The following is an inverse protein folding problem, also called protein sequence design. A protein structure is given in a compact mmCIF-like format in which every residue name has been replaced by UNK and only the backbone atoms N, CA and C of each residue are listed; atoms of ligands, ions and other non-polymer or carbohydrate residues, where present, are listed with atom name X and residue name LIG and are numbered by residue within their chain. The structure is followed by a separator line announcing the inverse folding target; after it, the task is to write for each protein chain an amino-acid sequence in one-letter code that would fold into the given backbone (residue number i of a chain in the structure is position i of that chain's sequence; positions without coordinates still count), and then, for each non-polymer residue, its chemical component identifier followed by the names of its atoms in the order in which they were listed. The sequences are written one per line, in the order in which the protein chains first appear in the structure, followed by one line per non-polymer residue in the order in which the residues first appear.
data_IF_570233956281
#
_entry.id   IF_570233956281
#
_cell.length_a   1.000
_cell.length_b   1.000
_cell.length_c   1.000
_cell.angle_alpha   90.00
_cell.angle_beta   90.00
_cell.angle_gamma   90.00
#
_symmetry.space_group_name_H-M   'P 1'
#
loop_
_entity.id
_entity.type
_entity.pdbx_description
1 polymer ?
#
# COMPACT_ATOMS: atom_id res chain seq x y z
N UNK A 1 18.74 40.15 -4.64
CA UNK A 1 17.78 40.45 -3.43
C UNK A 1 16.39 40.89 -4.10
N UNK A 2 15.89 40.18 -3.14
CA UNK A 2 14.75 40.22 -3.30
C UNK A 2 13.53 39.80 -2.17
N UNK A 3 12.75 40.81 -1.90
CA UNK A 3 12.20 41.26 -0.64
C UNK A 3 10.95 39.97 0.15
N UNK A 4 11.28 39.65 1.47
CA UNK A 4 10.39 38.57 2.36
C UNK A 4 9.33 39.39 2.61
N UNK A 5 8.37 39.44 1.80
CA UNK A 5 7.12 39.41 2.78
C UNK A 5 6.33 38.64 3.15
N UNK A 6 5.86 38.71 4.15
CA UNK A 6 5.16 37.53 5.03
C UNK A 6 3.45 37.53 4.33
N UNK A 7 3.33 36.67 3.91
CA UNK A 7 1.75 36.17 3.13
C UNK A 7 1.51 35.49 4.86
N UNK A 8 0.38 36.00 5.25
CA UNK A 8 -0.49 35.61 6.36
C UNK A 8 -1.64 34.46 5.92
N UNK A 9 -1.77 33.38 5.73
CA UNK A 9 -2.76 32.95 5.65
C UNK A 9 -3.96 32.89 7.01
N UNK A 10 -4.92 33.49 7.14
CA UNK A 10 -6.24 32.89 8.26
C UNK A 10 -6.68 31.60 7.79
N UNK A 11 -6.91 30.56 8.76
CA UNK A 11 -7.83 29.90 8.98
C UNK A 11 -9.02 30.40 9.42
N UNK A 12 -10.41 29.82 8.64
CA UNK A 12 -11.57 30.20 8.67
C UNK A 12 -11.81 28.96 10.25
N UNK A 13 -12.72 29.76 11.11
CA UNK A 13 -12.97 29.05 12.30
C UNK A 13 -14.10 28.88 12.09
N UNK A 14 -14.26 27.51 11.53
CA UNK A 14 -15.82 26.82 11.74
C UNK A 14 -16.63 26.25 13.48
N UNK A 15 -17.13 26.99 13.59
CA UNK A 15 -17.78 26.37 14.67
C UNK A 15 -18.84 24.83 14.91
N UNK A 16 -18.78 24.48 15.58
CA UNK A 16 -19.56 23.39 15.81
C UNK A 16 -20.32 24.09 17.56
N UNK A 17 -21.64 23.68 17.84
CA UNK A 17 -22.04 23.62 19.11
C UNK A 17 -22.38 22.74 19.75
N UNK A 18 -21.68 22.58 21.15
CA UNK A 18 -22.13 21.76 21.97
C UNK A 18 -23.22 21.78 22.70
N UNK A 19 -23.61 20.96 22.55
CA UNK A 19 -25.23 20.81 23.78
C UNK A 19 -25.13 19.58 24.43
N UNK A 20 -24.84 20.08 25.88
CA UNK A 20 -25.55 19.60 27.00
C UNK A 20 -26.29 18.31 27.00
N UNK A 21 -25.69 17.10 27.93
CA UNK A 21 -26.51 16.23 29.22
C UNK A 21 -26.06 16.46 29.81
N UNK A 22 -26.40 16.42 31.54
CA UNK A 22 -25.63 15.74 32.61
C UNK A 22 -26.90 15.68 33.27
N UNK A 23 -26.94 14.46 34.39
CA UNK A 23 -27.42 14.14 35.55
C UNK A 23 -28.83 13.22 35.14
N UNK A 24 -28.77 12.10 35.45
CA UNK A 24 -29.19 11.65 36.50
C UNK A 24 -28.72 10.18 37.33
N UNK A 25 -28.00 10.08 38.84
CA UNK A 25 -27.67 9.16 39.71
C UNK A 25 -28.64 8.78 40.35
N UNK A 26 -29.38 8.02 40.36
CA UNK A 26 -30.39 7.53 41.25
C UNK A 26 -30.04 5.75 41.70
N UNK A 27 -30.04 5.45 42.89
CA UNK A 27 -29.76 3.95 43.41
C UNK A 27 -30.97 3.63 43.80
N UNK A 28 -31.30 2.15 44.00
CA UNK A 28 -31.81 1.77 44.57
C UNK A 28 -31.27 0.71 45.04
N UNK A 29 -30.79 0.20 45.96
CA UNK A 29 -29.93 -1.29 46.60
C UNK A 29 -31.35 -2.20 46.66
N UNK A 30 -31.54 -3.59 46.33
CA UNK A 30 -32.08 -4.53 47.30
C UNK A 30 -31.59 -6.01 46.85
N UNK A 31 -30.76 -6.46 47.74
CA UNK A 31 -30.80 -7.92 48.23
C UNK A 31 -30.96 -9.09 47.57
N UNK A 32 -30.44 -9.98 46.83
CA UNK A 32 -30.14 -11.06 46.87
C UNK A 32 -29.02 -11.86 47.35
N UNK A 33 -28.77 -12.39 48.54
CA UNK A 33 -27.48 -13.49 49.02
C UNK A 33 -27.60 -14.83 48.34
N UNK A 34 -26.99 -14.99 46.91
CA UNK A 34 -26.35 -16.29 47.47
C UNK A 34 -25.24 -15.97 46.92
N UNK A 35 -24.51 -16.60 47.98
CA UNK A 35 -23.44 -17.40 48.34
C UNK A 35 -23.06 -18.41 47.19
N UNK A 36 -22.96 -18.53 46.75
CA UNK A 36 -22.20 -19.41 45.80
C UNK A 36 -20.37 -19.09 45.68
N UNK A 37 -19.64 -20.48 45.99
CA UNK A 37 -18.64 -20.60 45.95
C UNK A 37 -17.92 -20.14 45.34
N UNK A 38 -17.22 -19.57 44.75
CA UNK A 38 -16.47 -19.24 43.12
C UNK A 38 -15.00 -19.84 43.54
N UNK A 39 -15.38 -21.34 43.43
CA UNK A 39 -13.90 -21.66 43.40
C UNK A 39 -13.28 -21.31 41.93
N UNK A 40 -11.87 -20.93 41.96
CA UNK A 40 -10.90 -20.73 40.95
C UNK A 40 -10.95 -21.43 39.52
N UNK A 41 -11.70 -21.05 38.44
CA UNK A 41 -12.40 -21.99 37.46
C UNK A 41 -10.76 -22.10 37.08
N UNK A 42 -9.66 -23.13 37.15
CA UNK A 42 -8.36 -23.42 36.72
C UNK A 42 -8.55 -23.48 35.28
N UNK A 43 -8.45 -22.27 34.81
CA UNK A 43 -8.51 -22.21 32.83
C UNK A 43 -7.17 -23.73 32.32
N UNK A 44 -7.61 -24.60 33.01
CA UNK A 44 -6.93 -25.99 32.14
C UNK A 44 -6.80 -25.25 30.44
N UNK A 45 -5.64 -24.50 30.32
CA UNK A 45 -5.23 -24.57 28.82
C UNK A 45 -5.03 -26.14 28.22
N UNK A 46 -6.15 -26.48 27.64
CA UNK A 46 -5.97 -27.70 26.70
C UNK A 46 -5.31 -26.98 25.47
N UNK A 47 -3.83 -27.31 25.85
CA UNK A 47 -2.96 -27.61 24.60
C UNK A 47 -3.03 -28.48 23.51
N UNK A 48 -4.54 -27.90 22.73
CA UNK A 48 -4.64 -28.65 21.56
C UNK A 48 -3.39 -29.40 21.08
N UNK A 49 -3.75 -30.44 20.19
CA UNK A 49 -2.39 -30.88 19.67
C UNK A 49 -2.04 -29.35 18.37
N UNK A 50 -0.68 -29.18 19.07
CA UNK A 50 -0.14 -28.02 17.94
C UNK A 50 -0.15 -28.05 16.66
N UNK A 51 -0.93 -27.34 15.83
CA UNK A 51 -0.88 -27.52 14.49
C UNK A 51 0.25 -27.36 13.97
N UNK A 52 0.96 -27.85 13.67
CA UNK A 52 2.59 -27.88 12.83
C UNK A 52 2.26 -26.92 11.96
N UNK A 53 2.43 -25.98 12.14
CA UNK A 53 2.80 -25.09 11.10
C UNK A 53 2.58 -26.14 9.56
N UNK A 54 1.76 -25.98 8.27
CA UNK A 54 1.73 -26.88 7.14
C UNK A 54 3.07 -25.89 6.87
N UNK A 55 4.03 -26.38 6.29
CA UNK A 55 4.84 -26.08 5.51
C UNK A 55 4.06 -25.91 3.96
N UNK A 56 3.92 -24.74 3.53
CA UNK A 56 3.47 -24.09 2.32
C UNK A 56 4.53 -23.99 0.99
N UNK A 57 4.06 -24.52 -0.12
CA UNK A 57 5.10 -24.27 -1.45
C UNK A 57 4.18 -23.49 -2.37
N UNK A 58 4.88 -22.14 -2.00
CA UNK A 58 4.25 -21.17 -2.75
C UNK A 58 5.50 -20.69 -4.12
N UNK A 59 4.89 -20.25 -5.37
CA UNK A 59 5.75 -20.18 -6.78
C UNK A 59 5.30 -18.62 -6.80
N UNK A 60 6.40 -17.54 -7.26
CA UNK A 60 5.83 -16.97 -7.61
C UNK A 60 6.10 -16.75 -8.91
N UNK A 61 5.40 -16.18 -10.03
CA UNK A 61 5.02 -16.16 -11.56
C UNK A 61 4.63 -15.05 -12.17
N UNK A 62 5.36 -14.46 -13.49
CA UNK A 62 4.79 -13.80 -14.32
C UNK A 62 4.28 -14.15 -15.48
N UNK A 63 3.08 -13.27 -15.51
CA UNK A 63 2.10 -13.95 -17.14
C UNK A 63 2.99 -14.45 -18.22
N UNK A 64 4.06 -13.97 -18.47
CA UNK A 64 4.73 -14.24 -19.40
C UNK A 64 5.49 -15.60 -19.41
N UNK A 65 5.47 -16.23 -17.98
CA UNK A 65 6.12 -17.65 -18.14
C UNK A 65 4.74 -18.68 -18.14
N UNK A 66 3.49 -17.92 -18.15
CA UNK A 66 2.11 -18.49 -18.16
C UNK A 66 1.68 -18.90 -19.40
N UNK A 67 1.61 -18.05 -20.33
CA UNK A 67 1.08 -17.45 -21.75
C UNK A 67 -0.10 -16.74 -22.04
N UNK A 68 -0.84 -16.96 -23.46
CA UNK A 68 -1.78 -16.37 -23.29
C UNK A 68 -3.19 -16.96 -23.91
N UNK A 69 -2.83 -18.41 -23.43
CA UNK A 69 -4.47 -19.07 -23.67
C UNK A 69 -4.63 -19.78 -22.80
N UNK A 70 -5.44 -20.68 -22.85
CA UNK A 70 -6.69 -21.34 -21.94
C UNK A 70 -5.28 -22.79 -21.72
N UNK A 71 -4.95 -23.06 -22.87
CA UNK A 71 -3.85 -24.13 -22.85
C UNK A 71 -2.80 -24.40 -22.20
N UNK A 72 -2.34 -22.90 -22.34
CA UNK A 72 -1.27 -22.94 -21.49
C UNK A 72 -1.23 -22.49 -20.25
N UNK A 73 -2.59 -21.90 -19.60
CA UNK A 73 -2.72 -21.64 -18.15
C UNK A 73 -3.06 -23.37 -17.64
N UNK A 74 -3.77 -24.10 -18.44
CA UNK A 74 -3.67 -25.43 -17.78
C UNK A 74 -2.37 -26.44 -17.25
N UNK A 75 -1.62 -26.35 -18.73
CA UNK A 75 -0.40 -26.59 -19.15
C UNK A 75 1.15 -26.35 -17.81
N UNK A 76 0.55 -24.98 -17.37
CA UNK A 76 1.55 -24.45 -16.35
C UNK A 76 0.69 -24.90 -14.97
N UNK A 77 -0.20 -25.05 -14.46
CA UNK A 77 -1.05 -25.06 -13.28
C UNK A 77 -1.07 -27.03 -13.27
N UNK A 78 -0.94 -27.68 -14.42
CA UNK A 78 -0.39 -28.81 -14.20
C UNK A 78 0.93 -29.25 -13.61
N UNK A 79 1.79 -28.10 -14.61
CA UNK A 79 3.43 -28.43 -14.08
C UNK A 79 3.55 -28.06 -12.18
N UNK A 80 2.83 -27.22 -11.93
CA UNK A 80 2.75 -26.23 -10.30
C UNK A 80 2.17 -27.94 -9.68
N UNK A 81 1.01 -28.57 -10.22
CA UNK A 81 0.94 -29.49 -9.26
C UNK A 81 1.76 -30.77 -8.82
N UNK A 82 2.60 -31.16 -10.22
CA UNK A 82 3.46 -32.23 -10.69
C UNK A 82 4.90 -31.72 -9.21
N UNK A 83 4.87 -30.51 -9.16
CA UNK A 83 5.90 -30.06 -8.49
C UNK A 83 5.39 -29.68 -6.99
N UNK A 84 4.17 -30.40 -6.60
CA UNK A 84 4.00 -29.96 -5.38
C UNK A 84 3.75 -28.19 -4.72
N UNK A 85 3.52 -27.55 -5.65
CA UNK A 85 3.31 -26.50 -5.22
C UNK A 85 1.76 -25.77 -4.76
N UNK A 86 1.39 -25.30 -3.75
CA UNK A 86 -0.15 -25.26 -3.26
C UNK A 86 -0.75 -23.81 -3.61
N UNK A 87 -0.05 -22.99 -3.60
CA UNK A 87 0.20 -21.44 -3.77
C UNK A 87 0.68 -20.82 -4.89
N UNK A 88 0.27 -20.08 -6.02
CA UNK A 88 0.72 -19.63 -6.77
C UNK A 88 0.45 -17.92 -6.77
N UNK A 89 1.74 -16.91 -6.19
CA UNK A 89 1.81 -15.86 -6.40
C UNK A 89 1.42 -15.32 -7.63
N UNK A 90 0.53 -14.59 -8.57
CA UNK A 90 0.82 -14.22 -9.88
C UNK A 90 0.78 -12.89 -9.64
N UNK A 91 2.09 -12.70 -10.70
CA UNK A 91 1.96 -11.11 -10.95
C UNK A 91 1.41 -9.97 -11.74
N UNK A 92 -0.04 -9.79 -11.13
CA UNK A 92 -1.20 -9.35 -11.83
C UNK A 92 -0.89 -7.68 -12.34
N UNK A 93 -0.21 -6.94 -11.74
CA UNK A 93 0.43 -5.52 -11.54
C UNK A 93 1.45 -5.55 -12.07
N UNK A 94 2.45 -5.48 -12.54
CA UNK A 94 3.93 -5.33 -13.09
C UNK A 94 4.37 -4.41 -12.60
N UNK A 95 5.83 -3.66 -12.53
CA UNK A 95 6.84 -2.68 -12.06
C UNK A 95 6.52 -1.15 -13.18
N UNK A 96 5.90 -1.88 -14.39
CA UNK A 96 5.78 -0.71 -15.30
C UNK A 96 4.45 -0.43 -15.71
N UNK A 97 3.08 -0.76 -14.47
CA UNK A 97 2.11 -0.59 -13.94
C UNK A 97 1.40 -1.08 -15.16
N UNK A 98 1.85 -2.10 -15.73
CA UNK A 98 1.04 -3.18 -16.82
C UNK A 98 0.52 -4.33 -15.87
N UNK A 99 -0.95 -4.53 -16.67
CA UNK A 99 -2.28 -5.14 -15.77
C UNK A 99 -2.25 -6.20 -17.07
N UNK A 100 -2.78 -7.75 -15.79
CA UNK A 100 -2.82 -8.79 -16.77
C UNK A 100 -4.31 -9.32 -16.55
N UNK A 101 -5.28 -8.27 -16.25
CA UNK A 101 -6.47 -8.95 -16.31
C UNK A 101 -7.48 -7.99 -17.05
N UNK A 102 -8.40 -8.63 -17.23
CA UNK A 102 -9.81 -7.56 -18.21
C UNK A 102 -10.25 -6.67 -17.38
N UNK A 103 -9.77 -5.44 -17.37
CA UNK A 103 -10.38 -4.62 -16.54
C UNK A 103 -10.99 -3.55 -17.63
N UNK A 104 -11.92 -3.28 -16.20
CA UNK A 104 -12.90 -2.21 -17.06
C UNK A 104 -12.72 -0.70 -16.79
N UNK A 105 -12.45 -0.29 -15.70
CA UNK A 105 -11.60 0.62 -15.18
C UNK A 105 -10.48 1.36 -15.80
N UNK A 106 -9.74 0.28 -15.85
CA UNK A 106 -8.32 0.80 -16.25
C UNK A 106 -7.77 -0.34 -17.30
N UNK A 107 -8.53 -0.05 -18.57
CA UNK A 107 -8.17 -0.40 -19.71
C UNK A 107 -6.87 -0.04 -20.64
N UNK A 108 -6.56 1.14 -20.12
CA UNK A 108 -5.50 1.48 -20.82
C UNK A 108 -4.11 1.00 -19.91
N UNK A 109 -4.01 0.70 -18.88
CA UNK A 109 -2.94 -0.32 -18.14
C UNK A 109 -2.86 -1.28 -18.66
N UNK A 110 -3.77 -2.12 -19.64
CA UNK A 110 -3.48 -4.13 -20.17
C UNK A 110 -2.50 -3.96 -20.96
N UNK A 111 -1.27 -5.03 -20.32
CA UNK A 111 -0.64 -4.87 -21.40
C UNK A 111 -0.13 -5.41 -22.46
N UNK A 112 0.46 -5.13 -23.35
CA UNK A 112 -0.23 -5.23 -24.74
C UNK A 112 0.62 -6.55 -25.34
N UNK A 113 -0.89 -7.13 -26.08
CA UNK A 113 -1.17 -8.59 -26.38
C UNK A 113 -2.07 -9.23 -25.52
N UNK A 114 -2.35 -8.53 -24.28
CA UNK A 114 -3.43 -9.36 -23.59
C UNK A 114 -4.57 -8.58 -23.10
N UNK A 115 -5.13 -7.98 -24.30
CA UNK A 115 -6.19 -7.23 -24.56
C UNK A 115 -7.39 -8.11 -24.59
N UNK A 116 -7.00 -9.37 -25.25
CA UNK A 116 -8.49 -10.40 -25.39
C UNK A 116 -8.31 -11.61 -24.19
N UNK A 117 -7.26 -11.81 -23.42
CA UNK A 117 -6.87 -12.66 -22.78
C UNK A 117 -6.70 -12.30 -21.29
N UNK A 118 -7.49 -12.68 -20.40
CA UNK A 118 -7.55 -12.73 -19.48
C UNK A 118 -6.73 -13.77 -17.95
N UNK A 119 -5.51 -13.46 -17.73
CA UNK A 119 -4.56 -14.50 -17.05
C UNK A 119 -5.12 -14.67 -16.17
N UNK A 120 -5.66 -13.86 -14.71
CA UNK A 120 -6.18 -13.61 -13.65
C UNK A 120 -7.22 -15.15 -13.68
N UNK A 121 -8.44 -14.36 -14.37
CA UNK A 121 -9.50 -15.85 -14.27
C UNK A 121 -9.41 -16.90 -14.73
N UNK A 122 -8.21 -17.17 -16.04
CA UNK A 122 -8.21 -18.08 -16.37
C UNK A 122 -7.42 -19.25 -15.51
N UNK A 123 -6.49 -18.41 -14.56
CA UNK A 123 -5.34 -18.83 -13.62
C UNK A 123 -6.11 -19.62 -12.55
N UNK A 124 -7.15 -18.36 -11.70
CA UNK A 124 -7.74 -18.75 -10.48
C UNK A 124 -8.75 -20.48 -10.72
N UNK A 125 -9.48 -20.03 -12.17
CA UNK A 125 -10.38 -21.18 -12.24
C UNK A 125 -9.34 -22.31 -12.44
N UNK A 126 -8.50 -22.55 -13.31
CA UNK A 126 -8.03 -23.97 -13.72
C UNK A 126 -6.57 -23.99 -12.12
N UNK A 127 -6.26 -23.42 -11.25
CA UNK A 127 -5.77 -23.88 -10.46
C UNK A 127 -6.84 -24.10 -8.92
N UNK A 128 -7.54 -23.47 -8.83
CA UNK A 128 -8.57 -23.76 -7.99
C UNK A 128 -9.14 -25.57 -8.08
N UNK A 129 -9.50 -25.94 -9.38
CA UNK A 129 -10.04 -26.84 -9.90
C UNK A 129 -8.78 -28.02 -9.71
N UNK A 130 -7.53 -27.30 -8.97
CA UNK A 130 -5.99 -28.57 -8.81
C UNK A 130 -6.11 -28.37 -7.05
N UNK A 131 -6.96 -28.00 -6.00
CA UNK A 131 -6.79 -27.54 -5.21
C UNK A 131 -5.72 -26.34 -4.70
N UNK A 132 -5.27 -25.87 -5.76
CA UNK A 132 -3.78 -24.73 -5.82
C UNK A 132 -4.58 -23.32 -5.67
N UNK A 133 -3.84 -22.66 -4.21
CA UNK A 133 -4.19 -21.07 -4.14
C UNK A 133 -3.44 -20.26 -5.03
N UNK A 134 -4.53 -18.86 -5.43
CA UNK A 134 -3.66 -17.64 -6.39
C UNK A 134 -4.31 -16.99 -5.35
N UNK A 135 -2.93 -15.68 -5.47
CA UNK A 135 -2.55 -14.82 -4.51
C UNK A 135 -2.12 -13.69 -5.86
N UNK A 136 -3.24 -12.69 -5.83
CA UNK A 136 -3.23 -11.59 -7.11
C UNK A 136 -2.27 -10.83 -6.27
N UNK A 137 -0.53 -10.69 -7.34
CA UNK A 137 0.63 -9.63 -6.70
C UNK A 137 0.54 -8.50 -7.37
N UNK A 138 0.60 -7.21 -6.91
CA UNK A 138 0.59 -6.20 -7.48
C UNK A 138 2.47 -5.31 -6.89
N UNK A 139 2.98 -4.78 -8.11
CA UNK A 139 3.62 -3.78 -7.35
C UNK A 139 2.90 -2.86 -7.08
N UNK A 140 3.08 -1.99 -6.33
CA UNK A 140 1.76 -1.12 -5.34
C UNK A 140 2.06 0.14 -6.01
N UNK A 141 3.65 0.66 -5.58
CA UNK A 141 3.50 2.11 -5.85
C UNK A 141 4.64 2.57 -7.33
N UNK A 142 5.26 1.32 -8.08
CA UNK A 142 6.30 1.42 -9.17
C UNK A 142 5.10 1.65 -10.42
N UNK A 143 5.68 2.64 -11.58
CA UNK A 143 5.13 2.64 -12.53
C UNK A 143 6.44 3.01 -13.65
N UNK A 144 6.42 2.73 -14.92
CA UNK A 144 6.95 3.00 -15.73
C UNK A 144 6.95 4.15 -16.51
N UNK A 145 8.27 4.79 -17.24
CA UNK A 145 8.35 6.15 -17.42
C UNK A 145 7.00 6.68 -18.62
N UNK A 146 6.51 5.42 -18.93
CA UNK A 146 5.98 5.39 -19.82
C UNK A 146 4.37 4.66 -19.37
N UNK A 147 4.03 4.68 -18.32
CA UNK A 147 3.07 3.96 -17.42
C UNK A 147 2.30 4.75 -17.50
N UNK A 148 0.91 3.65 -17.63
CA UNK A 148 -0.77 4.46 -17.88
C UNK A 148 -0.96 5.73 -16.46
N UNK A 149 -0.75 5.75 -15.33
CA UNK A 149 -0.75 6.33 -14.36
C UNK A 149 0.34 7.49 -14.23
N UNK A 150 1.29 7.20 -15.06
CA UNK A 150 2.37 8.33 -15.01
C UNK A 150 1.75 9.06 -15.70
N UNK A 151 1.49 8.96 -17.04
CA UNK A 151 1.19 9.26 -18.46
C UNK A 151 -0.19 10.64 -18.08
N UNK A 152 -1.27 9.63 -17.28
CA UNK A 152 -2.53 10.43 -16.90
C UNK A 152 -2.18 11.27 -15.95
N UNK A 153 -1.54 11.29 -14.82
CA UNK A 153 -1.38 11.92 -13.62
C UNK A 153 -0.13 12.07 -12.84
N UNK A 154 1.12 12.87 -14.13
CA UNK A 154 2.26 12.90 -13.37
C UNK A 154 2.37 13.85 -12.11
N UNK A 155 1.40 14.28 -11.63
CA UNK A 155 1.64 15.45 -10.74
C UNK A 155 1.25 14.42 -9.23
N UNK A 156 1.11 12.91 -9.61
CA UNK A 156 0.80 11.20 -8.20
C UNK A 156 2.50 10.95 -8.25
N UNK A 157 3.38 11.62 -9.01
CA UNK A 157 4.88 11.05 -8.81
C UNK A 157 5.49 11.39 -7.26
N UNK A 158 6.34 10.79 -7.15
CA UNK A 158 7.64 10.81 -5.70
C UNK A 158 8.44 11.77 -6.95
N UNK A 159 9.09 12.92 -5.99
CA UNK A 159 9.82 14.26 -6.34
C UNK A 159 11.23 14.39 -5.46
N UNK A 160 12.38 14.16 -6.10
CA UNK A 160 13.56 14.65 -5.60
C UNK A 160 13.69 16.26 -4.88
N UNK A 161 14.37 16.49 -3.79
CA UNK A 161 14.28 18.07 -3.38
C UNK A 161 14.33 19.04 -4.75
N UNK A 162 15.25 18.77 -6.15
CA UNK A 162 15.22 19.46 -7.07
C UNK A 162 14.13 19.59 -7.81
N UNK A 163 12.73 18.62 -7.61
CA UNK A 163 11.33 18.78 -8.65
C UNK A 163 11.73 17.19 -9.15
N UNK A 164 12.57 16.71 -9.23
CA UNK A 164 12.96 15.78 -10.54
C UNK A 164 12.36 14.31 -9.69
N UNK A 165 11.33 13.40 -11.19
CA UNK A 165 11.08 12.09 -10.43
C UNK A 165 11.99 11.20 -10.10
N UNK A 166 11.97 9.63 -9.90
CA UNK A 166 12.68 8.79 -9.61
C UNK A 166 13.33 8.42 -11.17
N UNK A 167 12.93 9.14 -12.26
CA UNK A 167 13.40 8.52 -13.64
C UNK A 167 14.98 9.76 -14.05
N UNK A 168 14.74 10.33 -12.87
CA UNK A 168 16.61 11.46 -12.92
C UNK A 168 17.66 10.31 -12.12
N UNK A 169 17.34 9.66 -11.81
CA UNK A 169 18.32 8.55 -11.27
C UNK A 169 18.78 7.81 -12.04
N UNK A 170 19.57 7.17 -11.69
CA UNK A 170 20.86 6.40 -12.43
C UNK A 170 21.74 5.09 -11.70
N UNK A 171 21.07 4.03 -11.97
CA UNK A 171 21.38 2.87 -11.58
C UNK A 171 23.20 2.33 -11.92
N UNK A 172 23.88 1.99 -11.18
CA UNK A 172 25.06 1.55 -10.51
C UNK A 172 26.31 2.10 -11.35
N UNK A 173 27.98 1.70 -11.63
CA UNK A 173 28.93 2.63 -11.66
C UNK A 173 28.70 2.80 -13.32
N UNK A 174 28.10 2.21 -13.67
CA UNK A 174 27.66 2.52 -15.25
C UNK A 174 26.68 3.72 -15.44
N UNK A 175 26.06 4.40 -14.88
CA UNK A 175 24.76 5.63 -14.76
C UNK A 175 23.52 5.06 -15.55
N UNK A 176 23.28 3.56 -15.73
CA UNK A 176 22.15 3.44 -16.41
C UNK A 176 21.00 4.00 -16.13
N UNK A 177 19.91 4.62 -17.38
CA UNK A 177 18.88 5.26 -16.65
C UNK A 177 18.19 4.20 -15.74
N UNK A 178 17.13 5.44 -14.60
CA UNK A 178 16.07 4.02 -14.11
C UNK A 178 14.64 4.36 -14.79
N UNK A 179 14.42 3.45 -15.25
CA UNK A 179 13.21 3.57 -15.83
C UNK A 179 11.68 3.52 -15.77
N UNK A 180 11.79 3.65 -14.55
CA UNK A 180 11.04 4.03 -13.35
C UNK A 180 10.64 5.09 -12.73
N UNK A 181 9.13 5.38 -12.60
CA UNK A 181 8.63 6.62 -11.82
C UNK A 181 7.71 5.91 -10.51
N UNK A 182 8.08 6.35 -9.73
CA UNK A 182 7.52 6.00 -8.16
C UNK A 182 6.60 7.21 -7.94
N UNK A 183 5.16 6.16 -7.67
CA UNK A 183 4.00 7.11 -6.74
C UNK A 183 4.10 7.44 -5.71
N UNK A 184 3.69 8.92 -5.66
CA UNK A 184 3.51 9.52 -3.83
C UNK A 184 2.52 8.30 -3.15
N UNK A 185 3.23 7.60 -2.03
CA UNK A 185 2.02 6.71 -1.18
C UNK A 185 1.00 7.49 -0.66
N UNK A 186 1.18 8.84 -0.17
CA UNK A 186 0.96 9.90 1.01
C UNK A 186 0.00 10.44 0.16
N UNK A 187 -0.32 10.96 -1.28
CA UNK A 187 -0.67 12.17 -1.81
C UNK A 187 -2.17 11.66 -1.60
N UNK A 188 -3.04 12.75 -1.09
CA UNK A 188 -4.61 12.63 -1.47
C UNK A 188 -5.10 14.05 -1.60
N UNK A 189 -5.98 13.67 -2.76
CA UNK A 189 -6.88 12.45 -3.71
C UNK A 189 -5.50 12.31 -4.44
N UNK A 190 -4.49 11.41 -4.72
CA UNK A 190 -3.77 11.16 -5.05
C UNK A 190 -3.67 9.53 -6.04
N UNK A 191 -2.60 9.03 -6.11
CA UNK A 191 -2.47 7.64 -6.78
C UNK A 191 -3.27 6.42 -6.02
N UNK A 192 -2.79 6.43 -4.68
CA UNK A 192 -3.44 5.43 -3.71
C UNK A 192 -4.53 5.45 -3.97
N UNK A 193 -5.52 6.21 -3.69
CA UNK A 193 -7.07 6.81 -3.51
C UNK A 193 -7.99 6.17 -4.48
N UNK A 194 -7.59 7.05 -6.02
CA UNK A 194 -7.80 6.84 -7.34
C UNK A 194 -7.43 6.01 -8.23
N UNK A 195 -5.88 5.23 -8.29
CA UNK A 195 -5.74 4.27 -9.02
C UNK A 195 -5.89 2.98 -8.20
N UNK A 196 -4.49 2.75 -6.99
CA UNK A 196 -4.50 1.43 -6.57
C UNK A 196 -5.32 0.94 -5.87
N UNK A 197 -6.13 1.37 -5.02
CA UNK A 197 -7.33 1.09 -4.02
C UNK A 197 -8.19 0.46 -5.06
N UNK A 198 -8.71 1.38 -6.36
CA UNK A 198 -9.33 1.26 -7.48
C UNK A 198 -9.65 -0.35 -8.26
N UNK A 199 -8.31 -0.59 -8.32
CA UNK A 199 -7.74 -1.85 -9.21
C UNK A 199 -7.98 -3.22 -8.15
N UNK A 200 -7.67 -2.48 -7.04
CA UNK A 200 -8.07 -3.69 -6.00
C UNK A 200 -9.09 -4.52 -5.67
N UNK A 201 -10.00 -3.23 -5.40
CA UNK A 201 -11.33 -3.36 -5.36
C UNK A 201 -12.11 -4.12 -6.66
N UNK A 202 -11.59 -3.79 -7.76
CA UNK A 202 -12.02 -4.56 -9.25
C UNK A 202 -11.66 -5.83 -9.38
N UNK A 203 -10.39 -6.09 -8.16
CA UNK A 203 -10.26 -7.29 -8.42
C UNK A 203 -10.79 -8.18 -7.37
N UNK A 204 -10.63 -7.84 -6.00
CA UNK A 204 -11.44 -8.91 -5.22
C UNK A 204 -13.05 -8.49 -5.34
N UNK A 205 -13.51 -7.71 -6.11
CA UNK A 205 -15.14 -7.88 -6.65
C UNK A 205 -15.47 -8.89 -7.74
N UNK A 206 -14.35 -9.20 -8.85
CA UNK A 206 -14.86 -9.68 -9.79
C UNK A 206 -14.19 -11.28 -10.15
N UNK A 207 -12.81 -11.44 -9.23
CA UNK A 207 -11.81 -12.45 -9.51
C UNK A 207 -12.12 -13.18 -7.77
N UNK A 208 -11.83 -14.85 -7.83
CA UNK A 208 -12.49 -15.41 -6.75
C UNK A 208 -10.82 -16.01 -5.92
N UNK A 209 -10.08 -14.38 -6.24
CA UNK A 209 -8.60 -14.45 -5.48
C UNK A 209 -8.46 -15.16 -4.19
N UNK A 210 -7.01 -15.54 -3.69
CA UNK A 210 -7.09 -16.22 -2.22
C UNK A 210 -6.67 -15.05 -1.39
N UNK A 211 -5.91 -14.37 -2.00
CA UNK A 211 -5.21 -13.09 -1.21
C UNK A 211 -4.45 -12.17 -2.36
N UNK A 212 -4.40 -11.08 -1.68
CA UNK A 212 -3.78 -9.92 -2.46
C UNK A 212 -2.23 -9.43 -1.97
N UNK A 213 -1.42 -9.92 -2.37
CA UNK A 213 -0.30 -9.90 -2.55
C UNK A 213 0.65 -8.50 -2.78
N UNK A 214 0.68 -7.68 -1.67
CA UNK A 214 0.92 -6.37 -1.85
C UNK A 214 3.30 -6.54 -1.78
N UNK A 215 3.06 -5.45 -3.17
CA UNK A 215 4.85 -5.50 -3.11
C UNK A 215 5.03 -4.26 -3.15
N UNK A 216 6.78 -4.02 -3.33
CA UNK A 216 6.72 -2.43 -3.28
C UNK A 216 5.92 -1.13 -2.81
N UNK A 217 5.48 -1.48 -1.40
CA UNK A 217 4.69 -0.78 -0.40
C UNK A 217 5.88 0.07 0.50
N UNK A 218 6.15 1.10 -0.54
CA UNK A 218 7.06 2.18 -0.23
C UNK A 218 7.12 3.32 -0.49
N UNK A 219 8.12 3.96 -0.50
CA UNK A 219 9.02 5.47 -0.94
C UNK A 219 10.56 4.57 -1.64
N UNK A 220 9.96 5.06 -3.07
CA UNK A 220 11.04 5.12 -3.69
C UNK A 220 13.02 5.04 -2.86
N UNK A 221 12.87 4.57 -2.32
CA UNK A 221 14.04 4.39 -1.29
C UNK A 221 15.38 3.38 -1.72
N UNK A 222 15.04 2.70 -2.71
CA UNK A 222 16.15 1.42 -3.54
C UNK A 222 17.18 2.29 -4.29
N UNK A 223 16.64 3.57 -4.72
CA UNK A 223 17.91 4.30 -5.48
C UNK A 223 17.93 5.59 -4.32
N UNK A 224 17.48 5.96 -3.66
CA UNK A 224 17.91 7.33 -2.67
C UNK A 224 16.85 7.22 -1.10
N UNK A 225 17.35 6.33 0.01
CA UNK A 225 16.10 6.42 0.77
C UNK A 225 15.81 7.44 1.27
N UNK A 226 16.69 8.78 2.20
CA UNK A 226 16.26 10.01 2.66
C UNK A 226 15.91 11.02 1.05
N UNK A 227 15.93 10.83 -0.59
CA UNK A 227 15.90 11.82 -1.45
C UNK A 227 14.79 11.66 -2.02
N UNK A 228 14.02 10.92 -1.40
CA UNK A 228 12.10 10.90 -1.83
C UNK A 228 11.37 10.86 -0.83
N UNK A 229 9.73 11.20 -0.43
CA UNK A 229 9.55 12.35 -1.48
C UNK A 229 9.21 13.21 -0.79
N UNK A 230 9.53 14.75 -1.73
CA UNK A 230 9.66 15.97 -1.12
C UNK A 230 8.76 16.75 -2.22
N UNK A 231 7.38 16.16 -2.55
CA UNK A 231 6.14 16.61 -3.51
C UNK A 231 4.98 17.98 -2.37
N UNK A 232 4.79 18.74 -2.87
CA UNK A 232 4.22 19.73 -2.01
C UNK A 232 3.20 19.28 -0.93
N UNK A 233 2.38 17.77 -1.26
CA UNK A 233 1.54 17.09 -0.08
C UNK A 233 2.86 16.62 0.87
N UNK A 234 3.83 15.67 0.47
CA UNK A 234 4.62 15.19 1.57
C UNK A 234 5.34 16.35 2.08
N UNK A 235 5.74 16.93 2.02
CA UNK A 235 6.47 18.30 2.66
C UNK A 235 5.47 18.72 3.64
N UNK A 236 4.37 19.48 3.08
CA UNK A 236 3.36 19.51 4.36
C UNK A 236 2.82 18.70 5.07
N UNK A 237 2.67 17.57 5.03
CA UNK A 237 1.71 16.78 5.83
C UNK A 237 2.65 15.70 6.57
N UNK A 238 3.72 15.41 6.01
CA UNK A 238 4.79 14.33 6.51
C UNK A 238 5.46 14.31 8.13
N UNK A 239 5.63 15.47 8.46
CA UNK A 239 6.11 16.43 9.54
C UNK A 239 4.79 15.79 10.61
N UNK A 240 3.42 15.76 10.56
CA UNK A 240 2.66 15.20 11.13
C UNK A 240 2.60 13.71 11.54
N UNK A 241 3.26 13.15 10.61
CA UNK A 241 3.14 11.80 10.45
C UNK A 241 4.19 11.03 11.42
N UNK A 242 5.58 11.47 11.17
CA UNK A 242 6.46 11.21 12.20
C UNK A 242 6.50 12.34 13.75
N UNK A 243 5.68 12.66 13.96
CA UNK A 243 5.24 13.33 15.31
C UNK A 243 5.63 14.35 15.76
N UNK A 244 6.86 15.19 14.29
CA UNK A 244 7.64 16.48 14.76
C UNK A 244 6.40 17.62 14.98
N UNK A 245 5.05 17.08 14.44
CA UNK A 245 4.14 17.95 14.39
C UNK A 245 2.98 18.13 14.90
N UNK A 246 2.55 18.11 15.92
CA UNK A 246 0.51 17.75 16.29
C UNK A 246 -0.19 18.91 16.76
N UNK A 247 -1.17 19.14 16.11
CA UNK A 247 -1.96 20.07 15.88
C UNK A 247 -2.47 21.09 17.29
N UNK A 248 -2.29 20.34 18.48
CA UNK A 248 -2.76 20.45 19.74
C UNK A 248 -1.47 21.17 20.40
N UNK A 249 -0.23 21.00 20.00
CA UNK A 249 0.75 21.54 20.58
C UNK A 249 1.46 22.65 19.20
N UNK A 250 0.95 22.81 17.87
CA UNK A 250 1.31 24.08 17.06
C UNK A 250 0.54 24.78 17.57
N UNK A 251 -1.01 25.03 18.25
CA UNK A 251 -1.96 25.75 18.74
C UNK A 251 -1.25 26.56 20.11
N UNK A 252 -0.06 25.37 20.89
CA UNK A 252 0.81 26.16 21.65
C UNK A 252 2.04 27.15 21.32
N UNK A 253 2.55 26.94 20.02
CA UNK A 253 3.44 27.93 19.44
C UNK A 253 4.74 26.86 19.83
N UNK A 254 4.83 25.78 20.42
CA UNK A 254 5.88 24.71 20.63
C UNK A 254 6.55 24.14 18.81
N UNK A 255 7.62 24.35 18.62
CA UNK A 255 8.55 24.33 17.92
C UNK A 255 9.51 23.50 18.05
N UNK A 256 9.59 22.08 17.42
CA UNK A 256 10.55 21.09 17.50
C UNK A 256 12.06 21.33 17.36
N UNK A 257 12.98 21.18 17.48
CA UNK A 257 14.70 20.83 17.15
C UNK A 257 15.06 19.97 15.83
N UNK A 258 15.03 20.17 14.71
CA UNK A 258 15.69 18.76 14.50
C UNK A 258 16.79 19.08 14.34
N UNK A 259 17.58 17.76 14.55
CA UNK A 259 19.28 17.57 14.69
C UNK A 259 19.09 17.81 13.12
N UNK A 260 20.37 18.46 12.42
CA UNK A 260 20.30 18.70 11.13
C UNK A 260 21.50 17.45 10.94
N UNK A 261 20.96 16.23 10.90
CA UNK A 261 23.02 15.42 10.34
C UNK A 261 22.70 15.35 8.98
N UNK A 262 21.49 15.40 8.07
CA UNK A 262 20.78 15.26 6.21
C UNK A 262 21.39 16.86 6.15
N UNK A 263 22.42 16.89 4.88
CA UNK A 263 22.81 18.37 4.25
C UNK A 263 20.92 19.35 4.02
N UNK A 264 19.86 18.35 3.59
CA UNK A 264 18.90 19.07 3.57
C UNK A 264 17.92 18.81 4.88
N UNK A 265 17.26 20.04 4.98
CA UNK A 265 16.54 20.15 6.21
C UNK A 265 14.92 19.36 6.69
N UNK A 266 14.67 18.95 5.09
CA UNK A 266 12.96 18.36 5.25
C UNK A 266 13.76 16.37 5.32
N UNK A 267 14.61 16.51 5.28
CA UNK A 267 15.31 15.19 4.86
C UNK A 267 15.66 14.31 6.48
N UNK A 268 15.54 15.43 7.45
CA UNK A 268 15.98 15.02 8.60
C UNK A 268 14.93 14.34 9.74
N UNK A 269 13.95 14.00 8.90
CA UNK A 269 12.54 13.66 9.66
C UNK A 269 12.71 12.54 11.05
N UNK A 270 13.70 11.79 10.19
CA UNK A 270 14.03 10.90 11.34
C UNK A 270 15.21 10.77 12.31
N UNK A 271 15.94 12.23 12.40
CA UNK A 271 16.47 12.53 13.36
C UNK A 271 15.78 12.74 14.49
N UNK A 272 15.71 11.48 15.35
CA UNK A 272 15.25 11.86 16.78
C UNK A 272 16.22 12.51 17.25
N UNK A 273 15.32 13.49 18.02
CA UNK A 273 15.63 14.60 19.19
C UNK A 273 16.84 14.24 19.66
#
# INVERSE_FOLDING_TARGET
MINKNKVTLRAASCRRPATYWTIVMVALIAAALAIGTLAPASSAQTNGPSRHAREGHALWAHPPNVGKTAESVREFVAQCKRANIDTIVMNVKGMSGEIYWRSRRFPQAIAKGYESFDVLEHLTREAHAQGIRVDAWLVDFAEGVNGAAYREHPEWAQLNADGGTTATETLGVKRRPYDYVWMCPARRPGYTDQWLLPMIEEIVSNYAVDSIHHDYVRYGGDVAPDSYCFCDYCLAHIPRYVMLNYETRARAGERHSVKHIQERIEANWWSDP
#
